data_IF_390604168921
#
_entry.id   IF_390604168921
#
_cell.length_a   1.000
_cell.length_b   1.000
_cell.length_c   1.000
_cell.angle_alpha   90.00
_cell.angle_beta   90.00
_cell.angle_gamma   90.00
#
_symmetry.space_group_name_H-M   'P 1'
#
loop_
_entity.id
_entity.type
_entity.pdbx_description
1 polymer ?
#
# COMPACT_ATOMS: atom_id res chain seq x y z
N UNK A 1 20.79 8.42 38.95
CA UNK A 1 20.25 9.15 38.75
C UNK A 1 19.75 8.37 37.24
N UNK A 2 18.20 7.74 36.62
CA UNK A 2 17.18 7.23 35.94
C UNK A 2 17.92 6.83 34.71
N UNK A 3 18.54 6.03 33.97
CA UNK A 3 18.49 5.35 32.76
C UNK A 3 17.56 5.25 31.95
N UNK A 4 16.85 6.41 31.35
CA UNK A 4 15.93 5.88 30.19
C UNK A 4 15.64 4.76 29.14
N UNK A 5 15.51 4.12 29.64
CA UNK A 5 15.08 2.54 28.58
C UNK A 5 14.02 3.77 27.64
N UNK A 6 14.76 3.98 26.17
CA UNK A 6 13.56 4.42 25.07
C UNK A 6 12.68 2.81 24.52
N UNK A 7 11.58 3.04 25.21
CA UNK A 7 10.54 1.45 24.35
C UNK A 7 10.61 2.08 23.50
N UNK A 8 11.19 1.39 22.24
CA UNK A 8 10.37 1.57 20.88
C UNK A 8 9.18 0.91 20.69
N UNK A 9 7.91 1.72 20.77
CA UNK A 9 6.35 1.44 20.46
C UNK A 9 6.56 1.13 19.39
N UNK A 10 6.57 -0.04 18.66
CA UNK A 10 6.68 -0.77 17.64
C UNK A 10 4.60 -0.34 17.14
N UNK A 11 4.65 0.57 16.46
CA UNK A 11 3.19 1.33 16.43
C UNK A 11 3.15 0.39 15.05
N UNK A 12 2.53 -1.14 15.22
CA UNK A 12 1.64 -2.11 14.55
C UNK A 12 0.40 -1.28 14.00
N UNK A 13 0.76 -0.41 13.31
CA UNK A 13 -0.78 0.24 12.50
C UNK A 13 -1.42 -1.04 12.18
N UNK A 14 -2.06 -1.81 12.90
CA UNK A 14 -3.37 -2.90 12.88
C UNK A 14 -5.01 -1.72 12.71
N UNK A 15 -4.66 -1.00 11.51
CA UNK A 15 -5.86 -0.60 11.11
C UNK A 15 -6.93 -1.24 11.15
N UNK A 16 -7.85 -1.30 11.83
CA UNK A 16 -8.87 -2.10 12.23
C UNK A 16 -10.00 -2.29 11.32
N UNK A 17 -10.61 -3.00 10.63
CA UNK A 17 -11.47 -3.50 9.69
C UNK A 17 -11.50 -3.39 8.48
N UNK A 18 -10.75 -3.96 7.40
CA UNK A 18 -11.27 -5.24 6.22
C UNK A 18 -10.44 -6.18 5.85
N UNK A 19 -10.84 -7.13 5.71
CA UNK A 19 -9.59 -8.06 5.24
C UNK A 19 -9.24 -7.65 3.75
N UNK A 20 -7.73 -7.76 3.46
CA UNK A 20 -7.16 -7.14 1.93
C UNK A 20 -8.41 -7.84 0.93
N UNK A 21 -8.88 -6.92 -0.23
CA UNK A 21 -9.79 -7.32 -1.44
C UNK A 21 -8.86 -8.18 -2.02
N UNK A 22 -8.97 -9.06 -2.32
CA UNK A 22 -8.78 -9.88 -3.39
C UNK A 22 -9.04 -9.46 -4.78
N UNK A 23 -8.15 -9.00 -5.89
CA UNK A 23 -8.58 -8.75 -7.16
C UNK A 23 -7.52 -9.37 -8.10
N UNK A 24 -7.98 -9.35 -9.45
CA UNK A 24 -7.21 -9.68 -10.56
C UNK A 24 -5.90 -9.20 -10.85
N UNK A 25 -5.00 -9.94 -12.07
CA UNK A 25 -3.79 -9.26 -12.37
C UNK A 25 -3.66 -7.98 -13.60
N UNK A 26 -4.85 -7.88 -13.97
CA UNK A 26 -5.92 -6.56 -15.44
C UNK A 26 -6.18 -5.78 -14.04
N UNK A 27 -6.78 -5.71 -12.83
CA UNK A 27 -7.74 -5.17 -11.91
C UNK A 27 -6.30 -4.54 -11.41
N UNK A 28 -5.42 -4.81 -11.02
CA UNK A 28 -4.42 -4.38 -10.31
C UNK A 28 -3.52 -3.76 -10.92
N UNK A 29 -3.32 -4.07 -12.24
CA UNK A 29 -2.51 -3.05 -13.43
C UNK A 29 -3.45 -2.03 -13.51
N UNK A 30 -4.56 -2.15 -13.58
CA UNK A 30 -4.98 -0.93 -14.07
C UNK A 30 -5.19 -0.06 -12.99
N UNK A 31 -5.40 -0.23 -11.89
CA UNK A 31 -5.64 0.61 -10.37
C UNK A 31 -3.78 1.07 -10.13
N UNK A 32 -2.49 0.44 -10.54
CA UNK A 32 -1.20 1.10 -10.74
C UNK A 32 -1.51 2.43 -12.07
N UNK A 33 -1.67 1.69 -12.82
CA UNK A 33 -1.96 3.32 -14.00
C UNK A 33 -2.55 4.21 -13.80
N UNK A 34 -3.96 3.82 -13.41
CA UNK A 34 -4.64 4.96 -12.87
C UNK A 34 -4.03 5.63 -11.50
N UNK A 35 -3.16 5.21 -10.82
CA UNK A 35 -2.09 6.07 -9.47
C UNK A 35 -3.34 7.11 -8.90
N UNK A 36 -2.89 8.16 -8.77
CA UNK A 36 -3.71 9.39 -8.59
C UNK A 36 -4.52 9.89 -9.18
N UNK A 37 -6.08 10.17 -8.73
CA UNK A 37 -6.94 11.49 -9.17
C UNK A 37 -7.68 12.11 -8.07
N UNK A 38 -8.24 12.65 -8.11
CA UNK A 38 -9.02 13.69 -7.33
C UNK A 38 -9.92 12.96 -6.38
N UNK A 39 -10.45 11.83 -6.83
CA UNK A 39 -11.53 11.40 -6.28
C UNK A 39 -10.73 9.29 -5.50
N UNK A 40 -9.40 8.93 -6.40
CA UNK A 40 -8.88 7.89 -5.96
C UNK A 40 -7.89 7.53 -6.27
N UNK A 41 -7.01 7.28 -4.88
CA UNK A 41 -5.75 7.23 -4.75
C UNK A 41 -5.30 5.93 -5.07
N UNK A 42 -4.54 5.19 -5.84
CA UNK A 42 -4.30 3.83 -5.50
C UNK A 42 -2.39 3.72 -5.48
N UNK A 43 -2.00 3.03 -4.13
CA UNK A 43 -0.62 3.70 -3.88
C UNK A 43 -0.27 1.73 -3.35
N UNK A 44 0.78 2.06 -4.12
CA UNK A 44 1.65 0.44 -3.73
C UNK A 44 2.09 0.45 -2.45
N UNK A 45 1.43 -0.41 -1.46
CA UNK A 45 2.24 -0.34 -0.53
C UNK A 45 3.19 -1.67 -0.06
N UNK A 46 3.67 -2.74 -0.95
CA UNK A 46 4.27 -3.76 -0.86
C UNK A 46 4.33 -5.13 -1.46
N UNK A 47 4.82 -6.03 -0.83
CA UNK A 47 5.19 -7.52 -1.07
C UNK A 47 5.17 -7.99 0.40
N UNK A 48 4.40 -9.22 0.62
CA UNK A 48 4.46 -10.51 1.05
C UNK A 48 4.18 -11.88 0.73
N UNK A 49 4.78 -12.99 0.88
CA UNK A 49 3.89 -13.90 0.98
C UNK A 49 3.62 -14.43 -0.08
N UNK A 50 4.51 -13.53 -1.76
CA UNK A 50 4.27 -13.85 -3.05
C UNK A 50 2.93 -13.14 -3.25
N UNK A 51 2.21 -11.86 -2.63
CA UNK A 51 1.00 -10.95 -2.96
C UNK A 51 1.56 -9.88 -2.59
N UNK A 52 0.85 -8.82 -3.83
CA UNK A 52 1.13 -7.76 -4.08
C UNK A 52 0.38 -6.44 -3.47
N UNK A 53 0.40 -5.76 -2.63
CA UNK A 53 -0.56 -4.76 -1.72
C UNK A 53 -0.52 -3.33 -2.54
N UNK A 54 -1.86 -2.83 -2.38
CA UNK A 54 -2.67 -2.11 -2.91
C UNK A 54 -2.99 -1.15 -1.58
N UNK A 55 -2.99 0.21 -1.31
CA UNK A 55 -3.58 1.30 -0.44
C UNK A 55 -4.61 1.65 -1.25
N UNK A 56 -6.00 1.51 -1.29
CA UNK A 56 -6.68 2.30 -2.42
C UNK A 56 -7.64 3.26 -1.32
N UNK A 57 -7.35 4.87 -1.63
CA UNK A 57 -8.28 5.62 -1.06
C UNK A 57 -9.32 6.48 -2.06
N UNK A 58 -10.60 6.35 -1.79
CA UNK A 58 -11.67 6.81 -2.34
C UNK A 58 -12.35 7.79 -2.00
N UNK A 59 -12.88 8.92 -2.07
CA UNK A 59 -13.83 9.99 -1.87
C UNK A 59 -15.35 9.67 -1.27
N UNK A 60 -15.57 9.66 -0.48
CA UNK A 60 -17.32 9.39 -0.23
C UNK A 60 -18.14 10.50 -1.40
N UNK A 61 -19.15 9.47 -1.73
CA UNK A 61 -20.43 10.11 -2.42
C UNK A 61 -21.33 10.91 -1.78
N UNK A 62 -21.42 10.10 -0.84
CA UNK A 62 -22.05 11.53 0.43
C UNK A 62 -21.30 12.31 0.90
N UNK A 63 -20.48 12.13 1.36
CA UNK A 63 -19.66 13.09 2.14
C UNK A 63 -18.15 13.63 1.58
N UNK A 64 -18.51 14.65 0.46
CA UNK A 64 -17.22 15.07 -0.26
C UNK A 64 -16.47 15.47 0.21
N UNK A 65 -15.97 15.62 1.47
CA UNK A 65 -14.72 15.52 2.53
C UNK A 65 -14.01 14.12 3.35
N UNK A 66 -14.73 13.24 3.06
CA UNK A 66 -14.31 11.77 4.25
C UNK A 66 -13.63 10.99 2.67
N UNK A 67 -12.66 10.39 3.21
CA UNK A 67 -12.30 9.27 2.41
C UNK A 67 -12.18 8.44 3.24
N UNK A 68 -12.52 7.35 2.56
CA UNK A 68 -12.47 5.82 2.97
C UNK A 68 -11.45 5.06 2.18
N UNK A 69 -10.47 4.36 3.02
CA UNK A 69 -9.27 3.18 2.89
C UNK A 69 -10.01 2.05 3.35
N UNK A 70 -9.09 1.39 1.85
CA UNK A 70 -8.96 -0.24 2.07
C UNK A 70 -8.12 -0.92 1.05
N UNK A 71 -7.62 -2.00 1.89
CA UNK A 71 -6.43 -2.48 1.17
C UNK A 71 -6.70 -3.62 -0.35
N UNK A 72 -6.30 -3.68 -1.51
CA UNK A 72 -6.43 -4.73 -2.14
C UNK A 72 -5.26 -5.50 -2.39
N UNK A 73 -5.20 -6.81 -3.06
CA UNK A 73 -3.97 -7.34 -3.12
C UNK A 73 -4.69 -8.72 -4.28
N UNK A 74 -2.81 -8.64 -4.88
CA UNK A 74 -3.02 -9.99 -5.87
C UNK A 74 -2.12 -10.90 -5.97
N UNK A 75 -1.88 -12.36 -6.12
CA UNK A 75 -1.64 -13.11 -6.47
C UNK A 75 0.27 -13.08 -7.13
N UNK A 76 1.33 -12.78 -7.07
CA UNK A 76 2.30 -12.27 -7.99
C UNK A 76 2.48 -13.34 -9.19
N UNK A 77 1.58 -14.75 -8.91
CA UNK A 77 1.96 -15.30 -10.03
C UNK A 77 0.24 -14.85 -11.63
N UNK A 78 -0.74 -14.16 -10.84
CA UNK A 78 -1.04 -13.39 -12.06
C UNK A 78 -0.43 -12.18 -12.53
N UNK A 79 0.61 -11.84 -12.10
CA UNK A 79 1.37 -10.93 -12.58
C UNK A 79 2.56 -10.79 -14.02
N UNK A 80 2.77 -10.56 -15.13
CA UNK A 80 3.81 -10.43 -15.62
C UNK A 80 5.32 -10.12 -14.91
N UNK A 81 6.14 -11.39 -15.17
CA UNK A 81 7.55 -10.64 -14.61
C UNK A 81 8.48 -9.22 -14.52
N UNK A 82 7.73 -8.76 -16.06
CA UNK A 82 8.50 -7.29 -15.95
C UNK A 82 7.66 -6.46 -15.25
N UNK A 83 6.38 -6.33 -15.05
CA UNK A 83 5.42 -5.69 -14.04
C UNK A 83 6.12 -5.92 -12.99
N UNK A 84 6.35 -6.98 -12.40
CA UNK A 84 6.76 -7.47 -10.74
C UNK A 84 7.68 -6.68 -10.62
N UNK A 85 8.83 -6.82 -11.44
CA UNK A 85 10.20 -6.14 -11.20
C UNK A 85 10.18 -4.55 -11.30
N UNK A 86 9.42 -4.02 -11.90
CA UNK A 86 8.83 -2.63 -11.38
C UNK A 86 8.39 -1.79 -10.28
N UNK A 87 7.38 -3.05 -10.08
CA UNK A 87 6.92 -2.81 -8.76
C UNK A 87 7.89 -2.99 -7.43
N UNK A 88 8.80 -4.29 -7.20
CA UNK A 88 9.92 -4.11 -6.61
C UNK A 88 11.04 -3.12 -6.47
N UNK A 89 11.13 -2.48 -7.55
CA UNK A 89 12.15 -1.39 -7.67
C UNK A 89 11.59 -0.11 -6.98
N UNK A 90 10.36 0.20 -7.58
CA UNK A 90 9.11 1.43 -6.68
C UNK A 90 9.57 0.84 -5.04
N UNK A 91 9.35 -0.39 -4.39
CA UNK A 91 9.25 -1.01 -3.21
C UNK A 91 10.84 -0.13 -2.39
N UNK A 92 12.22 -0.52 -2.96
CA UNK A 92 13.51 -0.49 -2.67
C UNK A 92 13.76 1.42 -2.74
N UNK A 93 12.56 2.13 -4.03
CA UNK A 93 12.89 3.76 -3.37
C UNK A 93 12.16 4.11 -2.42
N UNK A 94 11.06 3.38 -2.10
CA UNK A 94 10.23 3.76 -0.72
C UNK A 94 11.17 3.54 0.10
N UNK A 95 12.11 2.51 0.57
CA UNK A 95 12.43 2.17 1.71
C UNK A 95 13.69 3.25 1.91
N UNK A 96 14.40 3.33 0.69
CA UNK A 96 15.33 4.28 1.07
C UNK A 96 15.40 5.77 0.59
N UNK A 97 13.79 6.24 0.85
CA UNK A 97 13.07 7.56 1.64
C UNK A 97 13.43 7.47 2.91
N UNK A 98 12.57 6.70 3.45
CA UNK A 98 12.09 6.61 4.68
C UNK A 98 13.50 6.60 5.71
N UNK A 99 14.65 6.00 4.72
CA UNK A 99 16.53 5.46 5.54
C UNK A 99 16.74 6.71 5.53
N UNK A 100 16.72 8.08 4.57
CA UNK A 100 17.67 9.54 4.30
C UNK A 100 17.08 10.18 5.38
N UNK A 101 16.06 10.31 5.75
CA UNK A 101 14.85 11.03 6.81
C UNK A 101 15.41 11.23 8.26
N UNK A 102 16.19 10.54 8.85
CA UNK A 102 15.94 10.15 9.93
C UNK A 102 17.60 10.47 10.17
#
# INVERSE_FOLDING_TARGET
MKQLLITIVAVVLVGCSSNPKRVSGAEFQECIRLGASPMHIYEYIGEKDGKFYLRHKSMSLISKRKWNEKILYVEGSELDATFLKRLRAQSKKIVNLETTVN
#
